data_IF_372385245191
#
_entry.id   IF_372385245191
#
_cell.length_a   1.000
_cell.length_b   1.000
_cell.length_c   1.000
_cell.angle_alpha   90.00
_cell.angle_beta   90.00
_cell.angle_gamma   90.00
#
_symmetry.space_group_name_H-M   'P 1'
#
loop_
_entity.id
_entity.type
_entity.pdbx_description
1 polymer ?
#
# COMPACT_ATOMS: atom_id res chain seq x y z
N UNK A 1 26.52 -30.59 -16.76
CA UNK A 1 25.50 -29.29 -15.55
C UNK A 1 24.58 -28.75 -16.18
N UNK A 2 23.56 -29.55 -16.44
CA UNK A 2 22.76 -28.05 -17.32
C UNK A 2 22.40 -27.09 -16.26
N UNK A 3 22.91 -25.67 -17.08
CA UNK A 3 22.57 -24.66 -16.56
C UNK A 3 20.71 -24.13 -16.14
N UNK A 4 20.23 -24.85 -15.14
CA UNK A 4 18.47 -24.08 -15.30
C UNK A 4 18.59 -23.08 -15.62
N UNK A 5 18.14 -22.43 -16.88
CA UNK A 5 17.44 -21.36 -17.11
C UNK A 5 16.83 -20.69 -16.29
N UNK A 6 17.38 -19.62 -15.70
CA UNK A 6 17.58 -18.20 -14.84
C UNK A 6 15.86 -17.66 -15.35
N UNK A 7 14.62 -18.45 -14.59
CA UNK A 7 13.30 -17.73 -14.85
C UNK A 7 13.55 -16.20 -14.80
N UNK A 8 13.18 -15.41 -16.19
CA UNK A 8 13.07 -14.21 -16.03
C UNK A 8 12.20 -13.34 -14.69
N UNK A 9 12.84 -12.25 -14.54
CA UNK A 9 12.41 -12.01 -12.99
C UNK A 9 11.06 -11.23 -13.72
N UNK A 10 9.75 -11.56 -13.25
CA UNK A 10 8.73 -11.43 -13.11
C UNK A 10 8.52 -9.76 -13.35
N UNK A 11 8.04 -9.02 -13.51
CA UNK A 11 7.52 -7.44 -13.65
C UNK A 11 6.06 -7.03 -13.65
N UNK A 12 5.86 -6.43 -12.60
CA UNK A 12 4.29 -5.81 -12.61
C UNK A 12 3.95 -4.61 -13.09
N UNK A 13 3.09 -4.56 -14.08
CA UNK A 13 3.04 -3.06 -14.67
C UNK A 13 1.62 -2.52 -14.14
N UNK A 14 1.74 -1.19 -13.33
CA UNK A 14 0.47 -0.99 -12.59
C UNK A 14 -0.17 -0.20 -13.64
N UNK A 15 -1.47 -0.11 -13.94
CA UNK A 15 -2.14 0.71 -14.59
C UNK A 15 -2.06 2.37 -14.46
N UNK A 16 -1.41 2.68 -13.54
CA UNK A 16 -1.10 3.94 -14.01
C UNK A 16 0.61 3.84 -13.46
N UNK A 17 0.80 5.84 -12.71
CA UNK A 17 2.32 6.27 -12.79
C UNK A 17 2.83 4.91 -11.35
N UNK A 18 1.70 4.63 -10.45
CA UNK A 18 2.71 3.88 -9.87
C UNK A 18 1.69 2.59 -9.33
N UNK A 19 2.06 1.60 -8.52
CA UNK A 19 1.43 0.95 -7.50
C UNK A 19 1.50 1.36 -6.29
N UNK A 20 -0.06 1.15 -5.99
CA UNK A 20 -0.48 1.96 -4.57
C UNK A 20 -0.69 0.14 -3.61
N UNK A 21 -0.48 0.23 -2.15
CA UNK A 21 -0.63 -0.51 -1.57
C UNK A 21 -1.37 0.22 -0.12
N UNK A 22 -2.08 -1.03 -0.23
CA UNK A 22 -2.35 -0.83 1.49
C UNK A 22 -2.40 -2.13 1.95
N UNK A 23 -1.72 -1.43 3.42
CA UNK A 23 -1.54 -2.73 4.53
C UNK A 23 -2.69 -3.09 5.25
N UNK A 24 -3.36 -3.96 5.83
CA UNK A 24 -3.92 -4.30 6.89
C UNK A 24 -3.97 -5.21 7.78
N UNK A 25 -4.40 -5.32 9.11
CA UNK A 25 -4.21 -6.33 9.93
C UNK A 25 -5.53 -7.03 10.80
N UNK A 26 -5.56 -8.12 10.43
CA UNK A 26 -6.71 -8.35 11.38
C UNK A 26 -6.46 -8.57 12.86
N UNK A 27 -6.88 -8.09 14.01
CA UNK A 27 -7.04 -7.83 14.85
C UNK A 27 -8.11 -8.60 15.77
N UNK A 28 -7.63 -8.71 17.11
CA UNK A 28 -8.64 -9.82 17.88
C UNK A 28 -8.06 -11.38 17.88
N UNK A 29 -9.19 -12.08 19.00
CA UNK A 29 -9.48 -13.13 19.06
C UNK A 29 -10.34 -14.05 17.81
N UNK A 30 -11.34 -12.89 17.29
CA UNK A 30 -12.21 -13.13 16.67
C UNK A 30 -11.65 -13.84 14.96
N UNK A 31 -10.49 -13.42 15.22
CA UNK A 31 -9.58 -12.96 13.23
C UNK A 31 -8.99 -14.21 13.41
N UNK A 32 -8.76 -15.11 14.32
CA UNK A 32 -8.13 -16.71 14.63
C UNK A 32 -9.01 -17.53 14.05
N UNK A 33 -10.44 -17.50 13.91
CA UNK A 33 -11.58 -18.22 14.04
C UNK A 33 -11.37 -18.59 12.33
N UNK A 34 -11.32 -17.17 11.64
CA UNK A 34 -11.10 -16.89 10.03
C UNK A 34 -10.50 -18.22 9.32
N UNK A 35 -10.92 -19.06 8.92
CA UNK A 35 -9.86 -20.39 7.81
C UNK A 35 -10.40 -19.69 6.64
N UNK A 36 -9.41 -20.03 5.76
CA UNK A 36 -9.59 -19.91 4.44
C UNK A 36 -10.56 -20.15 3.59
N UNK A 37 -10.76 -21.23 4.27
CA UNK A 37 -12.23 -21.72 3.17
C UNK A 37 -13.54 -20.28 3.81
N UNK A 38 -13.91 -20.10 4.59
CA UNK A 38 -15.15 -19.44 4.93
C UNK A 38 -14.68 -17.94 4.09
N UNK A 39 -13.49 -17.36 3.96
CA UNK A 39 -13.18 -16.54 3.34
C UNK A 39 -13.55 -17.01 1.62
N UNK A 40 -13.07 -17.33 1.28
CA UNK A 40 -13.51 -18.07 -0.01
C UNK A 40 -14.65 -18.39 -0.57
N UNK A 41 -15.46 -19.00 -0.06
CA UNK A 41 -16.88 -18.91 -0.14
C UNK A 41 -17.59 -17.83 0.02
N UNK A 42 -17.30 -17.09 1.10
CA UNK A 42 -17.77 -15.63 1.07
C UNK A 42 -17.38 -14.89 -0.18
N UNK A 43 -15.84 -14.87 -0.49
CA UNK A 43 -15.69 -13.96 -1.77
C UNK A 43 -16.42 -14.42 -2.94
N UNK A 44 -16.87 -15.97 -3.00
CA UNK A 44 -17.27 -16.39 -4.21
C UNK A 44 -18.79 -15.96 -4.43
N UNK A 45 -19.28 -16.15 -3.10
CA UNK A 45 -20.98 -15.63 -3.43
C UNK A 45 -20.94 -14.33 -3.68
N UNK A 46 -19.43 -13.61 -4.07
CA UNK A 46 -19.84 -12.18 -4.89
C UNK A 46 -19.45 -11.93 -6.22
N UNK A 47 -18.69 -13.49 -6.44
CA UNK A 47 -18.48 -13.72 -8.12
C UNK A 47 -19.69 -13.95 -9.11
N UNK A 48 -19.51 -13.91 -10.20
CA UNK A 48 -18.57 -12.82 -10.76
C UNK A 48 -19.09 -11.52 -10.54
N UNK A 49 -18.20 -10.39 -10.42
CA UNK A 49 -18.56 -8.99 -10.38
C UNK A 49 -19.76 -8.72 -11.15
N UNK A 50 -20.61 -8.22 -10.41
CA UNK A 50 -21.85 -7.09 -11.28
C UNK A 50 -22.18 -5.59 -11.02
N UNK A 51 -21.89 -5.03 -11.72
CA UNK A 51 -21.77 -3.52 -11.97
C UNK A 51 -23.45 -2.71 -10.97
N UNK A 52 -24.17 -3.43 -11.61
CA UNK A 52 -25.49 -3.06 -11.13
C UNK A 52 -26.58 -3.94 -9.70
N UNK A 53 -25.64 -4.32 -8.82
CA UNK A 53 -25.66 -5.40 -7.79
C UNK A 53 -25.26 -4.13 -6.56
N UNK A 54 -25.70 -4.33 -5.37
CA UNK A 54 -25.69 -3.61 -4.30
C UNK A 54 -24.62 -4.90 -3.69
N UNK A 55 -23.88 -4.80 -2.38
CA UNK A 55 -23.04 -3.97 -2.79
C UNK A 55 -22.05 -3.94 -4.26
N UNK A 56 -21.74 -2.66 -4.44
CA UNK A 56 -21.34 -2.74 -6.28
C UNK A 56 -19.61 -2.99 -6.20
N UNK A 57 -19.33 -3.79 -5.97
CA UNK A 57 -17.97 -4.97 -5.75
C UNK A 57 -18.25 -6.27 -5.69
N UNK A 58 -17.18 -6.60 -6.28
CA UNK A 58 -16.85 -8.10 -6.21
C UNK A 58 -15.94 -8.74 -6.48
N UNK A 59 -16.01 -10.00 -6.78
CA UNK A 59 -14.32 -10.68 -7.36
C UNK A 59 -14.42 -11.39 -8.54
N UNK A 60 -13.38 -11.55 -8.85
CA UNK A 60 -12.75 -12.24 -9.46
C UNK A 60 -11.80 -13.31 -9.67
N UNK A 61 -11.36 -13.98 -10.27
CA UNK A 61 -9.69 -15.35 -10.22
C UNK A 61 -9.89 -15.33 -8.47
N UNK A 62 -10.40 -15.42 -8.05
CA UNK A 62 -10.20 -16.62 -6.67
C UNK A 62 -9.87 -17.71 -6.63
N UNK A 63 -8.48 -17.25 -6.11
CA UNK A 63 -7.71 -18.88 -5.74
C UNK A 63 -6.99 -18.75 -4.66
N UNK A 64 -7.29 -20.26 -3.89
CA UNK A 64 -6.66 -20.30 -2.31
C UNK A 64 -5.66 -21.16 -2.63
N UNK A 65 -4.48 -21.03 -1.92
CA UNK A 65 -3.19 -21.98 -1.37
C UNK A 65 -2.88 -22.12 -0.19
N UNK A 66 -3.24 -22.73 0.43
CA UNK A 66 -2.89 -22.98 1.93
C UNK A 66 -3.79 -22.12 2.92
N UNK A 67 -3.26 -21.31 3.84
CA UNK A 67 -3.53 -19.86 4.40
C UNK A 67 -3.54 -18.75 3.54
N UNK A 68 -3.09 -18.76 2.01
CA UNK A 68 -3.03 -17.79 1.44
C UNK A 68 -4.40 -17.60 0.75
N UNK A 69 -5.28 -16.52 -0.05
CA UNK A 69 -5.97 -16.37 -0.57
C UNK A 69 -5.94 -15.23 -1.15
N UNK A 70 -5.82 -14.86 -3.19
CA UNK A 70 -5.73 -14.12 -3.65
C UNK A 70 -6.65 -14.08 -4.66
N UNK A 71 -6.87 -12.81 -4.76
CA UNK A 71 -8.11 -12.72 -5.94
C UNK A 71 -8.00 -11.19 -6.33
N UNK A 72 -8.91 -10.96 -7.55
CA UNK A 72 -9.08 -9.53 -8.30
C UNK A 72 -10.36 -9.26 -7.45
N UNK A 73 -10.61 -7.78 -7.12
CA UNK A 73 -11.61 -7.08 -6.78
C UNK A 73 -12.02 -5.81 -7.80
N UNK A 74 -13.06 -5.87 -8.08
CA UNK A 74 -13.71 -4.64 -8.53
C UNK A 74 -14.14 -4.14 -8.08
N UNK A 75 -14.36 -2.99 -8.06
CA UNK A 75 -15.39 -1.64 -7.37
C UNK A 75 -16.00 -1.12 -8.60
N UNK A 76 -17.57 -0.42 -8.05
CA UNK A 76 -18.19 0.49 -9.32
C UNK A 76 -18.24 1.72 -8.38
N UNK A 77 -18.50 2.50 -8.91
CA UNK A 77 -18.84 4.14 -8.21
C UNK A 77 -18.99 4.90 -8.73
N UNK A 78 -20.30 5.99 -8.43
CA UNK A 78 -20.75 7.00 -9.34
C UNK A 78 -19.88 8.47 -9.19
N UNK A 79 -19.56 8.55 -10.38
CA UNK A 79 -19.00 10.00 -10.65
C UNK A 79 -19.69 10.98 -11.12
N UNK A 80 -19.82 11.96 -10.50
CA UNK A 80 -20.66 13.18 -10.69
C UNK A 80 -19.89 14.18 -11.39
N UNK A 81 -20.64 14.31 -12.60
CA UNK A 81 -19.58 15.73 -13.48
C UNK A 81 -20.56 16.45 -13.30
N UNK A 82 -20.07 17.84 -14.14
CA UNK A 82 -21.14 19.42 -14.22
C UNK A 82 -20.43 19.27 -15.76
N UNK A 83 -21.34 18.83 -16.68
CA UNK A 83 -21.40 19.49 -17.84
C UNK A 83 -21.99 21.03 -18.13
N UNK A 84 -21.77 21.60 -19.24
CA UNK A 84 -22.59 22.43 -19.35
C UNK A 84 -23.91 22.68 -20.91
N UNK A 85 -25.04 22.51 -20.95
CA UNK A 85 -25.44 22.56 -22.00
C UNK A 85 -25.02 23.40 -23.25
N UNK A 86 -25.96 23.55 -24.21
CA UNK A 86 -26.11 24.33 -25.30
C UNK A 86 -26.26 26.24 -24.95
N UNK A 87 -26.89 26.45 -23.58
CA UNK A 87 -27.32 27.16 -23.18
C UNK A 87 -26.22 27.97 -21.94
N UNK A 88 -25.22 27.02 -21.69
CA UNK A 88 -24.19 27.03 -20.99
C UNK A 88 -24.77 27.03 -19.36
N UNK A 89 -26.11 26.51 -19.18
CA UNK A 89 -26.76 25.79 -17.86
C UNK A 89 -25.72 24.70 -17.34
N UNK A 90 -25.87 24.38 -16.51
CA UNK A 90 -25.13 23.52 -15.73
C UNK A 90 -25.82 21.95 -15.43
N UNK A 91 -25.54 21.15 -16.12
CA UNK A 91 -26.09 19.59 -16.32
C UNK A 91 -25.29 18.61 -15.47
N UNK A 92 -25.70 17.97 -14.48
CA UNK A 92 -25.23 16.93 -13.42
C UNK A 92 -25.51 15.88 -14.39
N UNK A 93 -24.56 15.41 -14.66
CA UNK A 93 -24.36 13.54 -15.48
C UNK A 93 -23.72 12.98 -14.34
N UNK A 94 -23.85 11.76 -14.14
CA UNK A 94 -23.57 10.29 -13.52
C UNK A 94 -23.28 9.33 -14.41
N UNK A 95 -21.34 9.22 -14.12
CA UNK A 95 -20.65 8.20 -14.51
C UNK A 95 -20.86 7.04 -13.76
N UNK A 96 -20.71 5.31 -14.00
CA UNK A 96 -20.55 4.71 -13.28
C UNK A 96 -18.85 4.48 -13.73
N UNK A 97 -17.74 4.33 -13.01
CA UNK A 97 -16.68 3.98 -13.51
C UNK A 97 -15.91 2.87 -12.07
N UNK A 98 -15.39 1.93 -12.99
CA UNK A 98 -15.13 0.27 -12.36
C UNK A 98 -13.58 0.77 -12.26
N UNK A 99 -12.95 0.47 -10.56
CA UNK A 99 -11.72 0.23 -10.68
C UNK A 99 -11.57 -1.34 -10.22
N UNK A 100 -10.35 -2.02 -10.52
CA UNK A 100 -9.67 -3.05 -10.42
C UNK A 100 -8.53 -2.87 -9.62
N UNK A 101 -8.01 -4.22 -8.83
CA UNK A 101 -7.40 -4.43 -8.08
C UNK A 101 -7.21 -6.02 -7.28
N UNK A 102 -6.26 -6.13 -6.29
CA UNK A 102 -5.62 -7.00 -6.28
C UNK A 102 -5.84 -7.32 -4.78
N UNK A 103 -6.20 -8.11 -4.52
CA UNK A 103 -6.32 -8.39 -2.91
C UNK A 103 -5.55 -9.71 -2.55
N UNK A 104 -4.89 -9.77 -1.41
CA UNK A 104 -4.04 -10.78 -0.87
C UNK A 104 -4.16 -10.66 0.64
N UNK A 105 -4.84 -12.29 1.05
CA UNK A 105 -5.04 -12.61 2.40
C UNK A 105 -3.99 -13.44 2.95
N UNK A 106 -3.48 -13.48 3.71
CA UNK A 106 -2.50 -14.45 4.40
C UNK A 106 -2.59 -14.55 5.66
N UNK A 107 -3.74 -15.54 6.06
CA UNK A 107 -4.85 -15.76 7.62
C UNK A 107 -3.34 -15.99 8.75
N UNK A 108 -2.16 -16.93 7.72
CA UNK A 108 -0.90 -17.03 9.44
C UNK A 108 -0.16 -16.28 9.47
N UNK A 109 -0.21 -15.00 8.51
CA UNK A 109 0.26 -13.60 9.14
C UNK A 109 -0.72 -12.66 9.45
N UNK A 110 -2.16 -13.10 9.78
CA UNK A 110 -3.19 -12.26 9.28
C UNK A 110 -3.22 -11.04 9.38
N UNK A 111 -2.47 -10.71 7.74
CA UNK A 111 -2.20 -9.72 6.76
C UNK A 111 -3.28 -9.56 5.99
N UNK A 112 -3.94 -8.70 5.45
CA UNK A 112 -4.45 -8.34 4.44
C UNK A 112 -3.23 -7.29 3.40
N UNK A 113 -3.23 -7.40 1.95
CA UNK A 113 -2.60 -7.09 1.07
C UNK A 113 -3.31 -6.31 0.00
N UNK A 114 -3.93 -5.42 -0.42
CA UNK A 114 -4.39 -4.35 -1.20
C UNK A 114 -3.81 -3.73 -1.95
N UNK A 115 -3.64 -4.32 -3.50
CA UNK A 115 -3.00 -3.75 -4.57
C UNK A 115 -4.22 -3.00 -5.42
N UNK A 116 -4.41 -1.74 -4.70
CA UNK A 116 -5.27 -1.00 -5.90
C UNK A 116 -5.60 0.70 -4.88
N UNK A 117 -6.48 1.26 -5.43
CA UNK A 117 -6.82 2.43 -4.85
C UNK A 117 -7.20 2.84 -3.31
N UNK A 118 -7.26 3.57 -2.29
CA UNK A 118 -8.01 4.39 -1.57
C UNK A 118 -9.44 3.59 -1.13
N UNK A 119 -10.32 3.79 -2.02
CA UNK A 119 -11.59 3.70 -2.85
C UNK A 119 -11.99 2.38 -2.33
N UNK A 120 -10.72 1.50 -3.29
CA UNK A 120 -11.19 -0.32 -3.27
C UNK A 120 -10.26 -0.55 -1.76
N UNK A 121 -9.09 0.12 -1.40
CA UNK A 121 -8.99 -0.83 -0.10
C UNK A 121 -10.31 -0.67 1.31
N UNK A 122 -10.93 0.81 0.99
CA UNK A 122 -12.14 0.86 1.79
C UNK A 122 -13.13 0.13 1.75
N UNK A 123 -13.75 -0.22 0.44
CA UNK A 123 -14.57 -0.60 0.19
C UNK A 123 -14.48 -2.01 0.13
N UNK A 124 -13.34 -3.11 0.12
CA UNK A 124 -13.01 -4.00 0.37
C UNK A 124 -12.80 -4.64 2.05
N UNK A 125 -12.70 -3.59 3.17
CA UNK A 125 -12.96 -3.34 4.41
C UNK A 125 -14.12 -3.85 5.39
N UNK A 126 -14.98 -2.88 4.20
CA UNK A 126 -16.58 -2.68 4.53
C UNK A 126 -16.84 -4.06 3.78
N UNK A 127 -16.36 -4.94 2.41
CA UNK A 127 -17.40 -5.95 2.19
C UNK A 127 -16.82 -7.60 3.18
N UNK A 128 -15.70 -7.22 3.24
CA UNK A 128 -14.78 -8.09 4.39
C UNK A 128 -15.87 -8.28 5.58
N UNK A 129 -15.79 -7.14 6.37
CA UNK A 129 -16.62 -7.32 7.61
C UNK A 129 -17.82 -7.69 7.26
N UNK A 130 -18.92 -7.49 6.59
CA UNK A 130 -20.52 -7.64 6.27
C UNK A 130 -20.21 -9.26 5.94
N UNK A 131 -18.78 -9.50 5.06
CA UNK A 131 -19.14 -11.08 5.06
C UNK A 131 -18.59 -12.10 6.19
N UNK A 132 -17.77 -11.65 7.01
CA UNK A 132 -16.81 -12.37 8.16
C UNK A 132 -16.76 -12.04 9.40
N UNK A 133 -17.78 -10.65 9.66
CA UNK A 133 -17.97 -10.12 10.73
C UNK A 133 -16.86 -9.56 11.72
N UNK A 134 -15.55 -9.80 10.99
CA UNK A 134 -14.11 -9.55 10.95
C UNK A 134 -13.75 -8.52 10.59
N UNK A 135 -13.06 -7.49 11.11
CA UNK A 135 -12.51 -5.96 10.80
C UNK A 135 -10.91 -6.61 10.77
N UNK A 136 -10.55 -5.90 9.00
CA UNK A 136 -9.35 -5.58 8.81
C UNK A 136 -8.78 -4.44 9.11
N UNK A 137 -8.05 -3.97 9.87
CA UNK A 137 -7.60 -2.12 10.31
C UNK A 137 -6.61 -2.24 10.15
N UNK A 138 -6.05 -1.03 9.59
CA UNK A 138 -4.90 -0.29 9.10
C UNK A 138 -3.68 -0.77 10.08
N UNK A 139 -2.97 -1.37 9.27
CA UNK A 139 -1.40 -2.08 9.91
C UNK A 139 -0.91 -1.02 10.76
N UNK A 140 -0.89 -0.72 11.91
CA UNK A 140 0.06 0.27 13.03
C UNK A 140 1.56 -0.04 13.12
N UNK A 141 2.09 1.00 13.20
CA UNK A 141 3.61 0.93 13.40
C UNK A 141 3.75 1.68 14.75
N UNK A 142 4.77 0.97 15.63
CA UNK A 142 5.83 2.11 16.49
C UNK A 142 6.35 2.81 16.09
N UNK A 143 6.91 4.06 16.93
CA UNK A 143 7.48 5.00 16.43
C UNK A 143 8.74 4.10 16.06
N UNK A 144 9.41 3.36 16.67
CA UNK A 144 10.85 3.18 16.59
C UNK A 144 10.99 1.91 15.32
N UNK A 145 9.62 1.56 15.34
CA UNK A 145 9.09 0.63 13.57
C UNK A 145 9.73 1.49 12.55
N UNK A 146 8.78 2.83 12.89
CA UNK A 146 8.95 3.68 11.95
C UNK A 146 10.16 4.07 11.36
N UNK A 147 10.72 4.77 12.44
CA UNK A 147 11.78 5.05 12.41
C UNK A 147 13.41 3.80 11.64
N UNK A 148 13.34 2.74 12.12
CA UNK A 148 14.28 1.59 11.45
C UNK A 148 13.87 1.22 9.97
N UNK A 149 12.36 1.15 9.71
CA UNK A 149 12.34 1.07 7.96
C UNK A 149 12.94 2.59 7.28
N UNK A 150 12.45 3.88 7.68
CA UNK A 150 13.65 4.79 7.53
C UNK A 150 14.49 4.80 6.96
N UNK A 151 14.99 4.71 8.49
CA UNK A 151 16.89 4.37 8.12
C UNK A 151 17.43 3.07 7.21
N UNK A 152 16.60 1.94 7.54
CA UNK A 152 16.39 0.41 6.05
C UNK A 152 16.91 1.01 5.11
N UNK A 153 15.74 2.16 4.74
CA UNK A 153 15.24 2.10 3.41
C UNK A 153 16.64 3.61 3.32
N UNK A 154 17.41 4.54 3.74
CA UNK A 154 18.43 5.51 3.51
C UNK A 154 19.49 4.86 3.55
N UNK A 155 19.73 3.95 4.01
CA UNK A 155 21.48 3.47 4.77
C UNK A 155 21.19 2.20 4.37
N UNK A 156 20.74 1.63 3.12
CA UNK A 156 21.06 0.37 2.83
C UNK A 156 22.78 -0.86 3.62
N UNK A 157 22.38 -1.73 4.00
CA UNK A 157 23.62 -2.42 4.50
C UNK A 157 24.43 -3.25 3.35
N UNK A 158 23.76 -2.87 2.28
CA UNK A 158 24.52 -3.67 0.77
C UNK A 158 24.64 -2.54 0.25
N UNK A 159 25.49 -2.34 0.00
CA UNK A 159 25.82 -1.59 -0.87
C UNK A 159 26.31 -1.92 -2.29
N UNK A 160 25.63 -0.81 -2.89
CA UNK A 160 25.63 -1.13 -4.27
C UNK A 160 27.04 -0.64 -5.02
N UNK A 161 27.88 -1.34 -5.79
CA UNK A 161 29.20 -0.89 -6.26
C UNK A 161 29.20 0.49 -6.92
N UNK A 162 28.09 0.97 -7.35
CA UNK A 162 28.15 2.74 -7.27
C UNK A 162 27.30 3.20 -6.67
N UNK A 163 28.10 4.72 -6.24
CA UNK A 163 26.56 5.67 -5.77
C UNK A 163 25.72 5.46 -6.39
N UNK A 164 24.42 4.99 -5.58
CA UNK A 164 23.24 4.54 -6.17
C UNK A 164 22.52 5.91 -5.27
N UNK A 165 21.77 7.26 -6.10
CA UNK A 165 21.28 8.34 -5.14
C UNK A 165 20.33 8.21 -4.28
N UNK A 166 20.44 7.97 -2.76
CA UNK A 166 19.13 8.01 -2.17
C UNK A 166 19.06 9.02 -1.82
N UNK A 167 17.79 9.57 -2.15
CA UNK A 167 17.16 10.84 -2.01
C UNK A 167 16.04 11.22 -1.49
N UNK A 168 15.61 11.19 -0.15
CA UNK A 168 14.73 11.63 0.18
C UNK A 168 14.33 13.22 0.24
N UNK A 169 13.00 13.16 -0.71
CA UNK A 169 12.23 14.45 -1.24
C UNK A 169 11.85 15.31 0.02
N UNK A 170 11.02 14.60 0.47
CA UNK A 170 10.17 15.15 1.90
C UNK A 170 9.97 14.20 2.66
N UNK A 171 9.96 14.38 3.82
CA UNK A 171 9.60 13.92 5.06
C UNK A 171 8.44 14.85 6.22
N UNK A 172 7.68 13.92 6.77
CA UNK A 172 6.74 14.42 8.11
C UNK A 172 7.14 13.87 9.39
N UNK A 173 7.32 15.05 9.96
CA UNK A 173 7.43 14.09 11.42
C UNK A 173 5.93 14.93 12.04
N UNK A 174 4.94 14.18 12.58
CA UNK A 174 4.00 14.43 14.07
C UNK A 174 4.20 13.90 15.45
N UNK A 175 3.40 14.06 16.32
CA UNK A 175 3.41 13.60 17.68
C UNK A 175 4.69 14.50 18.30
N UNK A 176 5.00 15.74 17.60
CA UNK A 176 6.20 16.75 18.14
C UNK A 176 5.68 17.02 19.94
N UNK A 177 6.55 17.01 20.54
CA UNK A 177 6.63 17.34 21.97
C UNK A 177 6.97 18.47 22.34
N UNK A 178 6.56 19.46 21.43
CA UNK A 178 6.97 20.88 21.62
C UNK A 178 5.55 21.93 21.63
N UNK A 179 5.74 22.65 22.79
CA UNK A 179 4.31 22.89 23.44
C UNK A 179 3.10 23.29 22.29
N UNK A 180 3.00 24.01 20.89
CA UNK A 180 2.19 24.21 19.84
C UNK A 180 2.18 23.37 18.35
N UNK A 181 3.74 22.72 18.56
CA UNK A 181 4.03 22.34 16.90
C UNK A 181 3.49 20.97 16.84
N UNK A 182 2.02 20.99 16.44
CA UNK A 182 1.34 19.40 15.92
C UNK A 182 2.52 18.83 14.66
N UNK A 183 2.63 19.21 13.48
CA UNK A 183 3.43 18.45 12.50
C UNK A 183 4.22 19.72 11.95
N UNK A 184 5.64 18.68 12.03
CA UNK A 184 6.38 19.75 11.04
C UNK A 184 6.85 18.52 9.81
N UNK A 185 7.00 19.53 8.40
CA UNK A 185 6.90 19.13 6.89
C UNK A 185 8.14 19.76 6.43
N UNK A 186 9.24 19.03 5.99
CA UNK A 186 10.58 19.06 5.29
C UNK A 186 10.61 18.72 3.67
N UNK A 187 10.81 19.82 3.22
CA UNK A 187 10.26 19.59 1.10
C UNK A 187 12.20 19.89 0.69
N UNK A 188 12.68 19.22 0.10
CA UNK A 188 14.00 19.45 -1.02
C UNK A 188 14.87 18.58 -0.72
N UNK A 189 16.12 18.42 -1.76
CA UNK A 189 16.65 17.14 -2.14
C UNK A 189 17.42 16.98 -1.25
N UNK A 190 17.70 15.43 -1.13
CA UNK A 190 18.84 14.62 -0.14
C UNK A 190 18.60 15.04 1.37
N UNK A 191 17.18 15.00 1.97
CA UNK A 191 17.02 15.38 3.49
C UNK A 191 17.67 14.98 4.49
N UNK A 192 17.97 13.11 3.63
CA UNK A 192 18.45 12.52 4.77
C UNK A 192 19.76 12.73 5.26
N UNK A 193 20.54 13.72 4.54
CA UNK A 193 21.98 14.17 5.55
C UNK A 193 21.73 15.53 5.91
N UNK A 194 20.06 15.89 5.85
CA UNK A 194 20.13 17.59 7.04
C UNK A 194 20.08 17.62 8.30
N UNK A 195 21.11 18.14 9.17
CA UNK A 195 21.13 18.65 10.78
C UNK A 195 19.87 18.62 10.87
N UNK A 196 18.94 19.17 10.85
CA UNK A 196 18.11 19.99 10.97
C UNK A 196 16.64 19.08 11.19
N UNK A 197 16.70 17.98 9.82
CA UNK A 197 15.88 17.26 9.67
C UNK A 197 16.17 15.98 11.15
N UNK A 198 17.43 15.56 11.07
CA UNK A 198 17.49 14.98 12.36
C UNK A 198 17.29 15.29 13.74
N UNK A 199 17.49 17.01 13.98
CA UNK A 199 17.01 17.43 14.85
C UNK A 199 15.53 17.33 15.33
N UNK A 200 14.72 17.37 14.59
CA UNK A 200 13.38 17.56 14.56
C UNK A 200 13.05 15.75 15.31
N UNK A 201 13.65 14.89 14.39
CA UNK A 201 13.78 13.36 15.29
C UNK A 201 13.91 13.20 16.72
N UNK A 202 15.12 13.84 17.15
CA UNK A 202 15.87 13.76 18.27
C UNK A 202 15.06 14.41 19.10
N UNK A 203 14.89 15.99 19.10
CA UNK A 203 15.21 16.72 20.45
C UNK A 203 13.45 17.13 20.70
N UNK A 204 12.99 16.85 19.67
CA UNK A 204 11.31 17.58 19.81
C UNK A 204 10.62 16.00 19.73
N UNK A 205 11.10 14.62 19.69
CA UNK A 205 10.88 13.30 20.15
C UNK A 205 9.48 12.93 18.94
N UNK A 206 9.51 13.35 17.73
CA UNK A 206 8.58 13.67 16.42
C UNK A 206 8.78 11.79 16.04
N UNK A 207 7.61 11.55 15.77
CA UNK A 207 7.20 10.13 14.88
C UNK A 207 7.01 10.77 13.54
N UNK A 208 7.90 9.80 12.61
CA UNK A 208 7.75 9.84 11.17
C UNK A 208 6.31 9.09 10.96
N UNK A 209 5.49 10.79 10.15
CA UNK A 209 4.10 10.05 9.65
C UNK A 209 4.20 9.10 8.27
N UNK A 210 5.23 9.79 7.29
CA UNK A 210 5.12 9.64 5.88
C UNK A 210 6.57 10.49 5.51
N UNK A 211 6.91 9.76 4.42
CA UNK A 211 8.41 10.25 4.09
C UNK A 211 8.32 9.59 2.27
N UNK A 212 8.94 10.40 1.86
CA UNK A 212 8.96 10.17 -0.26
C UNK A 212 10.20 10.45 -0.38
N UNK A 213 11.06 9.81 -1.31
CA UNK A 213 12.34 9.81 -2.30
C UNK A 213 12.48 8.31 -2.85
N UNK A 214 14.00 8.42 -3.49
CA UNK A 214 13.92 7.78 -4.59
C UNK A 214 15.13 6.74 -3.61
N UNK A 215 14.74 5.58 -3.48
CA UNK A 215 15.22 4.37 -2.38
C UNK A 215 15.69 3.48 -3.92
N UNK A 216 17.04 2.62 -3.05
CA UNK A 216 17.28 1.23 -3.80
C UNK A 216 16.85 0.14 -3.44
N UNK A 217 16.41 -0.62 -3.76
CA UNK A 217 15.53 -1.95 -3.75
C UNK A 217 16.40 -3.06 -3.90
N UNK A 218 16.27 -4.10 -3.10
CA UNK A 218 17.25 -5.67 -3.22
C UNK A 218 17.73 -6.01 -4.94
N UNK A 219 17.08 -5.51 -5.82
CA UNK A 219 17.35 -5.38 -7.23
C UNK A 219 18.22 -4.48 -7.73
N UNK A 220 18.78 -3.56 -7.42
CA UNK A 220 19.38 -2.62 -7.17
C UNK A 220 18.77 -1.67 -8.36
N UNK A 221 17.24 -1.48 -8.76
CA UNK A 221 16.69 -1.08 -8.82
C UNK A 221 15.67 0.37 -8.54
N UNK A 222 16.74 1.71 -8.66
CA UNK A 222 16.15 2.77 -7.60
C UNK A 222 14.45 2.89 -8.32
N UNK A 223 13.89 3.09 -7.52
CA UNK A 223 12.07 3.71 -7.64
C UNK A 223 11.98 4.69 -6.64
N UNK A 224 11.22 5.48 -7.20
CA UNK A 224 10.25 6.55 -6.04
C UNK A 224 9.12 5.85 -5.47
N UNK A 225 9.36 5.71 -4.03
CA UNK A 225 8.81 5.56 -3.43
C UNK A 225 8.28 6.84 -2.16
N UNK A 226 7.03 6.29 -1.92
CA UNK A 226 6.42 7.28 -1.06
C UNK A 226 5.59 6.07 0.04
N UNK A 227 6.33 6.38 1.45
CA UNK A 227 5.70 5.33 2.50
C UNK A 227 4.50 6.51 3.63
N UNK A 228 3.64 5.93 3.98
CA UNK A 228 2.57 6.21 4.55
C UNK A 228 2.21 5.77 5.83
N UNK A 229 2.81 5.71 7.33
CA UNK A 229 2.39 5.01 8.11
C UNK A 229 1.13 5.58 8.57
N UNK A 230 0.43 6.27 8.74
CA UNK A 230 -0.86 6.28 9.40
C UNK A 230 -1.65 5.73 8.87
N UNK A 231 -1.55 5.83 7.11
CA UNK A 231 -2.52 5.47 6.14
C UNK A 231 -2.04 3.67 5.97
N UNK A 232 -1.06 3.17 6.73
CA UNK A 232 -0.47 1.81 6.26
C UNK A 232 -0.52 1.61 4.64
N UNK A 233 0.43 2.59 4.14
CA UNK A 233 0.48 2.65 2.89
C UNK A 233 1.96 2.48 2.32
N UNK A 234 2.15 2.29 1.11
CA UNK A 234 2.57 2.59 0.39
C UNK A 234 2.77 2.72 -1.41
N UNK A 235 3.42 3.86 -2.00
CA UNK A 235 3.16 4.26 -3.01
C UNK A 235 4.48 3.67 -3.59
N UNK A 236 4.98 3.23 -4.94
CA UNK A 236 5.71 2.79 -5.69
C UNK A 236 5.24 3.24 -7.22
N UNK A 237 6.36 4.29 -7.58
CA UNK A 237 6.20 4.29 -9.26
C UNK A 237 7.08 3.87 -9.72
N UNK A 238 6.09 3.60 -11.09
CA UNK A 238 7.13 2.31 -11.93
C UNK A 238 8.07 2.86 -12.83
N UNK A 239 8.98 2.10 -13.12
CA UNK A 239 10.08 2.69 -14.20
C UNK A 239 9.56 2.10 -15.66
N UNK A 240 9.88 2.65 -16.30
CA UNK A 240 9.93 2.35 -18.08
C UNK A 240 9.22 0.71 -18.19
N UNK A 241 10.07 0.13 -17.39
CA UNK A 241 9.81 -1.78 -17.59
C UNK A 241 8.54 -2.10 -16.23
N UNK A 242 8.26 -1.32 -16.11
CA UNK A 242 7.46 -1.32 -14.40
C UNK A 242 8.18 -1.70 -13.10
N UNK A 243 7.49 -2.75 -12.31
CA UNK A 243 8.20 -2.96 -10.85
C UNK A 243 8.60 -4.19 -10.79
N UNK A 244 9.55 -4.62 -10.63
CA UNK A 244 10.03 -5.86 -10.12
C UNK A 244 9.06 -6.66 -9.17
N UNK A 245 8.73 -8.02 -9.70
CA UNK A 245 7.45 -8.38 -8.25
C UNK A 245 8.65 -8.58 -6.85
N UNK A 246 10.05 -8.58 -7.22
CA UNK A 246 10.94 -9.12 -6.14
C UNK A 246 10.87 -8.30 -4.90
N UNK A 247 10.75 -6.68 -5.68
CA UNK A 247 11.23 -5.79 -4.56
C UNK A 247 9.99 -5.81 -4.07
N UNK A 248 8.57 -5.34 -5.08
CA UNK A 248 7.59 -5.29 -4.18
C UNK A 248 6.35 -5.88 -3.08
N UNK A 249 7.15 -7.47 -3.33
CA UNK A 249 7.25 -8.41 -2.58
C UNK A 249 8.03 -8.12 -1.11
N UNK A 250 9.40 -7.71 -1.16
CA UNK A 250 10.37 -7.37 -0.13
C UNK A 250 9.49 -6.29 0.15
N UNK A 251 9.33 -5.18 -0.23
CA UNK A 251 9.05 -3.80 0.97
C UNK A 251 7.72 -4.07 1.62
N UNK A 252 6.89 -5.02 0.87
CA UNK A 252 5.69 -5.35 1.50
C UNK A 252 6.18 -6.21 3.21
N UNK A 253 6.84 -6.99 2.83
CA UNK A 253 7.55 -8.00 3.82
C UNK A 253 8.25 -7.44 5.48
N UNK A 254 9.08 -5.82 4.33
CA UNK A 254 9.50 -5.57 5.59
C UNK A 254 8.60 -4.63 6.02
N UNK A 255 7.76 -4.08 5.66
CA UNK A 255 6.44 -3.58 6.11
C UNK A 255 6.20 -4.24 7.40
N UNK A 256 5.14 -5.48 6.90
CA UNK A 256 4.69 -6.23 7.89
C UNK A 256 5.46 -6.93 8.66
N UNK A 257 6.65 -7.29 8.20
CA UNK A 257 7.33 -7.75 9.87
C UNK A 257 7.84 -7.40 10.52
N UNK A 258 8.02 -6.11 10.29
CA UNK A 258 8.62 -5.23 11.50
C UNK A 258 7.74 -4.42 12.31
N UNK A 259 6.34 -4.82 12.10
CA UNK A 259 5.07 -3.89 12.90
C UNK A 259 4.89 -4.91 13.58
N UNK A 260 5.71 -6.35 13.99
CA UNK A 260 5.31 -7.05 15.13
C UNK A 260 5.94 -7.03 16.34
#
# INVERSE_FOLDING_TARGET
MSATKSKAPTRFMPPGPFQSIRLLKFYGDEAKKLTAAQITNAMNGMAPFNPEVKPRAGFIDINTSGKTITADMYVAYDVYATTFDKKGEPEKNSFVTIERGSVIIRLDQKLVEIRGSSRLASRFRSVLYELTEVRADQLVFEKETRREIYDMLTKPTQAPPKPLDISVDHIVYTDIVKKDLKKAEFRGDKLQHKAEVGHYSRMYDGTISRFTGIFIYPSNTPYKTSINFDNSSVLIFKTSDGILEKDLRWIIKTLAEVSE
#
